data_IF_720127214397
#
_entry.id   IF_720127214397
#
_cell.length_a   1.000
_cell.length_b   1.000
_cell.length_c   1.000
_cell.angle_alpha   90.00
_cell.angle_beta   90.00
_cell.angle_gamma   90.00
#
_symmetry.space_group_name_H-M   'P 1'
#
loop_
_entity.id
_entity.type
_entity.pdbx_description
1 polymer ?
#
# COMPACT_ATOMS: atom_id res chain seq x y z
N UNK A 1 -9.11 30.66 -6.45
CA UNK A 1 -8.87 29.17 -6.31
C UNK A 1 -7.77 29.38 -7.41
N UNK A 2 -6.56 28.55 -7.40
CA UNK A 2 -5.68 28.18 -8.59
C UNK A 2 -5.55 26.82 -9.16
N UNK A 3 -5.66 26.07 -9.67
CA UNK A 3 -5.84 24.86 -10.84
C UNK A 3 -4.14 24.34 -10.17
N UNK A 4 -3.90 22.60 -9.30
CA UNK A 4 -2.81 22.36 -9.42
C UNK A 4 -2.98 21.48 -10.48
N UNK A 5 -1.52 21.45 -11.25
CA UNK A 5 -1.33 19.55 -11.89
C UNK A 5 -0.44 18.89 -11.17
N UNK A 6 -1.50 17.86 -11.39
CA UNK A 6 -0.59 16.45 -10.72
C UNK A 6 0.66 15.84 -11.25
N UNK A 7 1.76 16.01 -10.56
CA UNK A 7 3.26 15.50 -11.38
C UNK A 7 3.40 14.25 -10.27
N UNK A 8 3.92 13.11 -11.20
CA UNK A 8 4.60 12.31 -11.13
C UNK A 8 5.90 12.26 -9.83
N UNK A 9 5.77 11.77 -8.60
CA UNK A 9 7.65 11.62 -7.95
C UNK A 9 8.82 11.97 -8.46
N UNK A 10 8.40 10.89 -9.78
CA UNK A 10 10.15 10.95 -10.33
C UNK A 10 9.90 12.05 -11.66
N UNK A 11 9.03 12.79 -11.77
CA UNK A 11 9.14 13.33 -13.24
C UNK A 11 9.80 13.98 -13.64
N UNK A 12 10.68 13.86 -14.68
CA UNK A 12 11.68 14.47 -15.26
C UNK A 12 12.63 13.62 -15.31
N UNK A 13 12.62 12.64 -14.02
CA UNK A 13 14.09 12.10 -13.59
C UNK A 13 14.02 10.50 -14.25
N UNK A 14 13.06 9.43 -14.08
CA UNK A 14 12.78 8.39 -14.55
C UNK A 14 12.37 8.54 -15.91
N UNK A 15 12.32 7.19 -16.71
CA UNK A 15 13.16 6.17 -16.46
C UNK A 15 14.89 6.84 -16.89
N UNK A 16 16.10 5.88 -15.87
CA UNK A 16 16.90 5.48 -16.63
C UNK A 16 17.64 4.28 -16.37
N UNK A 17 18.67 3.90 -17.78
CA UNK A 17 19.17 2.66 -18.00
C UNK A 17 20.79 2.80 -17.88
N UNK A 18 21.48 2.37 -17.58
CA UNK A 18 22.61 1.97 -17.27
C UNK A 18 23.59 0.65 -17.44
N UNK A 19 23.94 0.28 -18.57
CA UNK A 19 24.60 -1.21 -18.91
C UNK A 19 22.85 -1.81 -19.42
N UNK A 20 22.70 -3.25 -18.58
CA UNK A 20 21.88 -3.44 -18.42
C UNK A 20 20.87 -3.36 -17.72
N UNK A 21 21.00 -2.91 -16.65
CA UNK A 21 19.86 -2.36 -15.52
C UNK A 21 18.98 -0.97 -16.15
N UNK A 22 17.64 -1.35 -15.94
CA UNK A 22 16.92 0.09 -15.53
C UNK A 22 16.34 0.28 -14.78
N UNK A 23 15.66 1.19 -14.52
CA UNK A 23 14.93 1.94 -13.57
C UNK A 23 14.08 2.75 -14.28
N UNK A 24 12.34 2.31 -14.04
CA UNK A 24 11.41 2.97 -13.86
C UNK A 24 10.58 3.07 -12.65
N UNK A 25 9.57 3.79 -13.02
CA UNK A 25 9.19 4.70 -11.72
C UNK A 25 7.69 3.50 -11.53
N UNK A 26 7.39 2.89 -10.87
CA UNK A 26 6.22 2.10 -10.35
C UNK A 26 4.74 2.82 -9.59
N UNK A 27 3.78 3.35 -10.27
CA UNK A 27 2.78 3.87 -9.22
C UNK A 27 1.97 2.72 -8.91
N UNK A 28 1.52 2.19 -8.00
CA UNK A 28 0.61 1.69 -7.32
C UNK A 28 -0.66 2.39 -7.18
N UNK A 29 -1.43 1.77 -7.88
CA UNK A 29 -3.05 2.44 -7.95
C UNK A 29 -3.35 3.12 -6.83
N UNK A 30 -3.18 2.71 -5.66
CA UNK A 30 -3.68 3.30 -3.90
C UNK A 30 -2.31 2.95 -3.56
N UNK A 31 -2.29 3.35 -2.08
CA UNK A 31 -1.40 2.92 -1.14
C UNK A 31 -2.58 3.20 0.19
N UNK A 32 -2.92 2.17 1.00
CA UNK A 32 -3.22 2.33 2.08
C UNK A 32 -2.81 2.01 3.70
N UNK A 33 -2.16 2.89 4.49
CA UNK A 33 -1.68 2.39 5.59
C UNK A 33 -2.79 1.83 6.41
N UNK A 34 -2.85 0.53 6.69
CA UNK A 34 -3.89 -0.32 7.95
C UNK A 34 -3.03 -0.71 9.16
N UNK A 35 -3.33 0.30 10.19
CA UNK A 35 -3.21 -0.61 11.53
C UNK A 35 -4.35 -0.87 12.30
N UNK A 36 -4.05 -2.08 12.57
CA UNK A 36 -5.36 -2.74 13.86
C UNK A 36 -5.21 -2.15 14.93
N UNK A 37 -6.54 -1.82 15.49
CA UNK A 37 -6.38 -1.34 16.96
C UNK A 37 -6.11 -2.28 17.62
N UNK A 38 -5.27 -1.72 18.87
CA UNK A 38 -4.59 -2.86 19.97
C UNK A 38 -3.34 -3.86 18.95
N UNK A 39 -3.17 -3.53 18.14
CA UNK A 39 -2.11 -4.90 17.11
C UNK A 39 -2.30 -5.81 16.92
N UNK A 40 -3.58 -6.35 17.18
CA UNK A 40 -3.98 -7.91 17.22
C UNK A 40 -5.60 -8.18 16.90
N UNK A 41 -6.35 -7.40 16.09
CA UNK A 41 -7.86 -7.41 15.87
C UNK A 41 -8.08 -8.12 15.20
N UNK A 42 -8.90 -9.76 15.80
CA UNK A 42 -9.37 -10.36 14.78
C UNK A 42 -10.44 -10.25 14.10
N UNK A 43 -11.31 -9.09 14.21
CA UNK A 43 -12.63 -8.50 13.59
C UNK A 43 -11.89 -8.09 12.26
N UNK A 44 -11.08 -7.32 12.98
CA UNK A 44 -10.66 -6.02 11.73
C UNK A 44 -9.92 -7.00 10.32
N UNK A 45 -8.75 -8.10 11.11
CA UNK A 45 -8.35 -8.85 10.21
C UNK A 45 -8.96 -10.18 9.74
N UNK A 46 -10.07 -10.35 9.85
CA UNK A 46 -11.73 -10.97 9.63
C UNK A 46 -11.69 -10.28 8.01
N UNK A 47 -11.87 -8.98 8.69
CA UNK A 47 -12.74 -7.91 7.68
C UNK A 47 -11.52 -7.76 6.53
N UNK A 48 -10.20 -7.52 6.90
CA UNK A 48 -9.86 -7.36 5.42
C UNK A 48 -9.18 -8.62 4.36
N UNK A 49 -9.48 -9.89 5.34
CA UNK A 49 -9.44 -10.79 4.36
C UNK A 49 -10.77 -10.97 3.55
N UNK A 50 -12.31 -10.56 4.10
CA UNK A 50 -13.26 -10.89 3.47
C UNK A 50 -13.00 -9.43 2.17
N UNK A 51 -12.30 -8.53 2.32
CA UNK A 51 -12.72 -7.78 1.27
C UNK A 51 -11.97 -7.75 0.62
N UNK A 52 -10.36 -8.21 0.51
CA UNK A 52 -9.07 -9.00 -0.58
C UNK A 52 -8.90 -9.82 -0.74
N UNK A 53 -9.81 -11.07 -0.28
CA UNK A 53 -9.32 -12.73 0.00
C UNK A 53 -7.87 -12.94 0.43
N UNK A 54 -7.12 -11.66 1.39
CA UNK A 54 -5.73 -11.83 1.78
C UNK A 54 -6.00 -12.08 3.46
N UNK A 55 -5.10 -12.95 3.70
CA UNK A 55 -4.75 -12.68 5.15
C UNK A 55 -3.89 -11.40 5.46
N UNK A 56 -3.77 -10.82 6.85
CA UNK A 56 -3.33 -10.11 7.15
C UNK A 56 -1.58 -10.53 7.69
N UNK A 57 -0.86 -9.86 6.97
CA UNK A 57 0.90 -10.59 6.98
C UNK A 57 1.37 -10.34 8.43
N UNK A 58 2.26 -11.71 8.96
CA UNK A 58 3.25 -11.72 9.61
C UNK A 58 4.25 -10.60 9.42
N UNK A 59 4.91 -10.25 11.08
CA UNK A 59 6.10 -9.10 11.38
C UNK A 59 7.25 -9.75 9.76
N UNK A 60 7.86 -8.87 9.04
CA UNK A 60 8.20 -9.01 7.55
C UNK A 60 8.07 -10.39 6.76
N UNK A 61 6.46 -10.03 6.91
CA UNK A 61 6.01 -10.70 5.67
C UNK A 61 5.30 -9.86 4.59
N UNK A 62 4.76 -10.64 3.54
CA UNK A 62 3.77 -9.58 2.72
C UNK A 62 2.75 -10.74 1.98
N UNK A 63 1.26 -10.44 2.07
CA UNK A 63 0.87 -10.99 1.45
C UNK A 63 0.04 -10.37 -0.35
N UNK A 64 -0.39 -11.46 -1.32
CA UNK A 64 -0.81 -11.20 -2.32
C UNK A 64 -1.38 -11.57 -3.85
N UNK A 65 -2.21 -10.96 -4.03
CA UNK A 65 -3.05 -11.78 -4.81
C UNK A 65 -3.46 -10.41 -5.93
N UNK A 66 -3.81 -10.83 -7.08
CA UNK A 66 -4.16 -10.00 -8.46
C UNK A 66 -4.28 -8.26 -8.63
N UNK A 67 -2.51 -8.20 -8.05
CA UNK A 67 -2.39 -6.93 -8.52
C UNK A 67 -2.19 -6.43 -7.10
N UNK A 68 -2.86 -6.38 -6.02
CA UNK A 68 -2.82 -6.25 -5.07
C UNK A 68 -1.62 -7.00 -4.00
N UNK A 69 -1.21 -6.39 -2.80
CA UNK A 69 -0.40 -6.87 -2.07
C UNK A 69 -0.47 -6.03 -1.19
N UNK A 70 -0.44 -6.86 0.31
CA UNK A 70 -0.11 -6.30 1.82
C UNK A 70 0.93 -6.65 2.42
N UNK A 71 1.59 -5.52 2.32
CA UNK A 71 2.91 -5.23 3.31
C UNK A 71 3.24 -5.18 4.83
N UNK A 72 3.60 -6.11 5.47
CA UNK A 72 3.82 -5.66 7.12
C UNK A 72 4.67 -4.50 6.85
N UNK A 73 4.39 -3.35 7.59
CA UNK A 73 5.62 -2.52 8.49
C UNK A 73 5.84 -2.05 9.89
N UNK A 74 4.93 -3.48 10.63
CA UNK A 74 5.50 -3.83 11.90
C UNK A 74 4.46 -4.23 12.82
N UNK A 75 4.15 -4.15 13.94
CA UNK A 75 3.21 -4.99 14.47
C UNK A 75 1.79 -4.71 14.36
N UNK A 76 0.84 -5.58 13.93
CA UNK A 76 -0.58 -4.90 13.86
C UNK A 76 -0.62 -3.52 12.64
N UNK A 77 0.32 -3.87 11.97
CA UNK A 77 0.81 -2.90 10.82
C UNK A 77 1.06 -3.22 9.34
N UNK A 78 0.33 -2.86 8.80
CA UNK A 78 0.51 -2.85 6.95
C UNK A 78 0.06 -1.98 6.20
N UNK A 79 0.67 -1.73 4.69
CA UNK A 79 0.29 -1.30 3.57
C UNK A 79 0.00 -2.02 2.68
N UNK A 80 -1.44 -1.55 2.38
CA UNK A 80 -2.24 -2.18 1.00
C UNK A 80 -1.97 -1.32 -0.14
N UNK A 81 -1.24 -2.50 -0.88
CA UNK A 81 -1.12 -1.53 -2.45
C UNK A 81 -2.38 -2.12 -3.10
N UNK A 82 -1.74 -1.14 -4.36
CA UNK A 82 -2.98 -1.22 -5.62
C UNK A 82 -4.76 -1.43 -5.44
N UNK A 83 -4.89 -1.15 -4.45
CA UNK A 83 -6.45 -1.01 -4.35
C UNK A 83 -6.80 0.11 -2.95
N UNK A 84 -7.95 0.89 -2.99
CA UNK A 84 -7.80 1.50 -1.83
C UNK A 84 -8.72 0.78 -1.17
N UNK A 85 -8.72 0.86 0.23
CA UNK A 85 -9.04 0.22 1.21
C UNK A 85 -9.93 1.08 2.57
N UNK A 86 -10.56 0.65 3.09
CA UNK A 86 -11.47 0.81 4.71
C UNK A 86 -12.30 -0.32 5.22
N UNK A 87 -11.05 -0.54 6.20
CA UNK A 87 -11.51 -1.70 7.03
C UNK A 87 -12.48 -1.08 8.45
N UNK A 88 -13.53 -1.64 9.14
CA UNK A 88 -14.17 -1.93 10.02
C UNK A 88 -12.65 -2.31 11.32
N UNK A 89 -12.69 -1.55 12.50
CA UNK A 89 -12.16 -1.62 13.42
C UNK A 89 -10.66 -1.72 13.39
N UNK A 90 -10.26 -1.20 12.13
CA UNK A 90 -8.72 -0.72 12.07
C UNK A 90 -8.68 1.09 11.75
N UNK A 91 -7.53 1.17 12.05
CA UNK A 91 -7.06 2.81 11.20
C UNK A 91 -6.55 2.79 10.00
N UNK A 92 -7.38 3.53 8.52
CA UNK A 92 -6.99 3.15 7.51
C UNK A 92 -6.59 4.83 7.57
N UNK A 93 -5.42 5.22 6.49
CA UNK A 93 -4.75 6.55 6.09
C UNK A 93 -4.28 6.48 4.46
N UNK A 94 -5.18 7.25 3.57
CA UNK A 94 -4.34 7.15 2.05
C UNK A 94 -2.90 7.43 1.90
N UNK A 95 -2.31 6.55 1.74
CA UNK A 95 -0.43 7.21 1.44
C UNK A 95 -0.15 7.28 -0.26
N UNK A 96 -1.24 7.18 -0.97
CA UNK A 96 -0.62 7.35 -2.20
C UNK A 96 0.19 8.20 -3.38
N UNK A 97 0.01 9.46 -2.16
CA UNK A 97 1.48 10.11 -2.67
C UNK A 97 2.61 10.33 -1.59
N UNK A 98 2.73 9.14 -0.53
CA UNK A 98 3.74 9.23 0.39
C UNK A 98 4.97 8.60 -0.31
N UNK A 99 4.71 8.00 -0.92
CA UNK A 99 5.95 7.45 -1.74
C UNK A 99 6.22 7.49 -2.94
N UNK A 100 7.77 7.16 -4.08
CA UNK A 100 7.89 7.16 -4.77
C UNK A 100 8.88 5.86 -5.54
#
# INVERSE_FOLDING_TARGET
MVDLVAKSPCDGLLPVSHGAAMLDEVLPEAITSVALLGGSDADATKALADALGLGFPATNRFEGSDGVKIVSIGPGKAFVLGRPVAIDGAACTDQSDAWA
#
